data_IF_530957517038
#
_entry.id   IF_530957517038
#
_cell.length_a   1.000
_cell.length_b   1.000
_cell.length_c   1.000
_cell.angle_alpha   90.00
_cell.angle_beta   90.00
_cell.angle_gamma   90.00
#
_symmetry.space_group_name_H-M   'P 1'
#
loop_
_entity.id
_entity.type
_entity.pdbx_description
1 polymer ?
#
# COMPACT_ATOMS: atom_id res chain seq x y z
N UNK A 1 30.85 9.25 11.44
CA UNK A 1 29.20 9.22 11.30
C UNK A 1 28.92 8.85 10.00
N UNK A 2 28.72 7.12 10.11
CA UNK A 2 28.08 6.68 9.46
C UNK A 2 26.64 7.24 8.88
N UNK A 3 26.36 7.72 7.39
CA UNK A 3 24.97 8.02 7.18
C UNK A 3 23.99 6.74 7.53
N UNK A 4 23.32 6.85 8.03
CA UNK A 4 22.45 5.35 8.04
C UNK A 4 21.61 5.67 7.02
N UNK A 5 21.89 4.83 5.95
CA UNK A 5 21.51 4.15 4.69
C UNK A 5 20.20 3.19 5.16
N UNK A 6 19.34 4.23 4.96
CA UNK A 6 17.81 3.06 5.00
C UNK A 6 18.04 2.18 3.89
N UNK A 7 17.55 0.67 4.68
CA UNK A 7 17.72 -0.51 3.30
C UNK A 7 16.35 -0.89 3.02
N UNK A 8 15.98 -0.62 1.71
CA UNK A 8 15.22 -1.37 1.09
C UNK A 8 13.82 -1.99 1.86
N UNK A 9 14.13 -3.03 2.86
CA UNK A 9 13.92 -3.99 3.74
C UNK A 9 13.08 -2.22 4.83
N UNK A 10 13.89 -1.72 5.53
CA UNK A 10 13.34 -0.83 6.23
C UNK A 10 12.32 0.23 5.99
N UNK A 11 12.53 0.96 4.49
CA UNK A 11 11.62 1.41 4.24
C UNK A 11 10.14 0.81 3.84
N UNK A 12 10.54 -0.76 3.54
CA UNK A 12 8.83 -1.56 3.26
C UNK A 12 8.25 -1.41 4.38
N UNK A 13 8.96 -2.01 5.54
CA UNK A 13 8.26 -2.42 7.36
C UNK A 13 7.70 -1.08 7.47
N UNK A 14 8.48 -0.16 7.05
CA UNK A 14 8.13 1.53 7.82
C UNK A 14 6.56 1.68 7.26
N UNK A 15 6.61 1.63 5.33
CA UNK A 15 5.79 1.91 4.63
C UNK A 15 4.63 0.94 5.23
N UNK A 16 4.33 -0.34 5.31
CA UNK A 16 3.54 -0.97 5.38
C UNK A 16 2.86 -0.74 7.18
N UNK A 17 3.67 -0.63 8.32
CA UNK A 17 3.28 -0.29 9.56
C UNK A 17 2.58 1.28 9.19
N UNK A 18 2.91 2.52 8.57
CA UNK A 18 2.43 4.04 8.18
C UNK A 18 0.59 2.95 7.79
N UNK A 19 0.80 2.65 6.71
CA UNK A 19 -0.77 2.00 6.11
C UNK A 19 -1.49 1.40 7.25
N UNK A 20 -1.06 0.45 7.95
CA UNK A 20 -1.89 -0.65 8.54
C UNK A 20 -2.15 0.63 9.60
N UNK A 21 -1.89 1.25 10.12
CA UNK A 21 -1.67 2.43 11.31
C UNK A 21 -3.20 3.10 10.51
N UNK A 22 -2.84 3.64 9.65
CA UNK A 22 -3.76 4.69 8.30
C UNK A 22 -5.14 3.93 8.28
N UNK A 23 -4.82 2.39 8.03
CA UNK A 23 -6.37 1.55 7.71
C UNK A 23 -6.82 1.28 9.16
N UNK A 24 -6.47 1.36 10.46
CA UNK A 24 -6.67 0.69 11.79
C UNK A 24 -7.99 1.19 12.64
N UNK A 25 -8.43 2.16 11.68
CA UNK A 25 -9.53 3.21 12.03
C UNK A 25 -11.53 2.88 11.25
N UNK A 26 -10.96 2.28 9.98
CA UNK A 26 -11.56 2.17 9.44
C UNK A 26 -12.36 0.30 9.01
N UNK A 27 -12.82 -0.29 9.43
CA UNK A 27 -13.29 -1.08 9.23
C UNK A 27 -13.38 -2.12 8.23
N UNK A 28 -13.66 -1.28 7.17
CA UNK A 28 -13.89 -1.33 5.57
C UNK A 28 -12.71 -1.82 4.72
N UNK A 29 -11.37 -0.50 5.26
CA UNK A 29 -10.47 -1.04 4.41
C UNK A 29 -9.17 -1.63 5.43
N UNK A 30 -9.29 -2.30 6.47
CA UNK A 30 -8.90 -3.24 7.03
C UNK A 30 -8.33 -4.86 6.50
N UNK A 31 -6.93 -4.33 6.27
CA UNK A 31 -6.24 -5.51 5.26
C UNK A 31 -6.51 -5.53 4.22
N UNK A 32 -7.17 -4.73 3.37
CA UNK A 32 -7.90 -4.66 1.80
C UNK A 32 -6.53 -4.24 0.88
N UNK A 33 -5.82 -3.38 1.31
CA UNK A 33 -4.58 -3.03 0.71
C UNK A 33 -3.49 -3.91 0.79
N UNK A 34 -3.13 -4.55 2.03
CA UNK A 34 -2.11 -6.15 1.91
C UNK A 34 -2.88 -7.31 1.43
N UNK A 35 -4.15 -7.33 1.09
CA UNK A 35 -4.44 -8.75 0.08
C UNK A 35 -4.41 -8.09 -1.18
N UNK A 36 -4.98 -6.85 -1.77
CA UNK A 36 -4.58 -6.43 -3.18
C UNK A 36 -2.99 -6.41 -3.45
N UNK A 37 -1.80 -6.21 -2.58
CA UNK A 37 -0.70 -5.76 -2.67
C UNK A 37 -0.16 -7.37 -2.71
N UNK A 38 -0.46 -8.26 -1.30
CA UNK A 38 0.17 -9.61 -2.19
C UNK A 38 -0.63 -10.44 -3.26
N UNK A 39 -1.62 -9.83 -3.67
CA UNK A 39 -2.34 -10.68 -5.01
C UNK A 39 -1.23 -9.89 -6.30
N UNK A 40 -1.22 -8.74 -6.31
CA UNK A 40 -0.40 -8.02 -7.30
C UNK A 40 0.97 -8.25 -7.46
N UNK A 41 1.60 -8.91 -6.10
CA UNK A 41 3.01 -9.60 -6.43
C UNK A 41 3.03 -10.70 -6.67
N UNK A 42 1.78 -11.62 -6.19
CA UNK A 42 1.73 -13.37 -6.82
C UNK A 42 1.58 -13.09 -8.44
N UNK A 43 0.79 -12.02 -8.91
CA UNK A 43 0.75 -12.12 -10.12
C UNK A 43 1.95 -11.53 -10.97
N UNK A 44 2.74 -10.49 -10.76
CA UNK A 44 3.86 -10.24 -11.32
C UNK A 44 5.31 -11.12 -10.86
N UNK A 45 5.05 -12.01 -10.31
CA UNK A 45 6.37 -13.12 -9.78
C UNK A 45 5.35 -14.03 -11.26
N UNK A 46 4.18 -14.61 -11.76
CA UNK A 46 3.92 -15.29 -12.60
C UNK A 46 4.11 -14.64 -13.65
N UNK A 47 4.42 -13.43 -14.16
CA UNK A 47 4.49 -12.67 -15.11
C UNK A 47 5.98 -12.67 -15.30
N UNK A 48 6.98 -12.92 -14.38
CA UNK A 48 8.21 -13.31 -14.67
C UNK A 48 9.02 -11.95 -14.65
N UNK A 49 8.39 -10.95 -13.77
CA UNK A 49 8.71 -9.69 -13.91
C UNK A 49 10.09 -9.51 -12.43
N UNK A 50 10.96 -8.63 -13.31
CA UNK A 50 12.56 -8.51 -12.25
C UNK A 50 12.11 -8.09 -10.80
N UNK A 51 12.60 -8.61 -9.95
CA UNK A 51 12.14 -8.41 -8.18
C UNK A 51 12.36 -6.99 -7.61
N UNK A 52 12.85 -6.10 -8.58
CA UNK A 52 12.26 -4.82 -8.17
C UNK A 52 11.53 -4.26 -8.73
N UNK A 53 10.79 -4.82 -9.90
CA UNK A 53 9.58 -4.40 -10.44
C UNK A 53 8.28 -4.88 -9.01
N UNK A 54 8.90 -6.47 -9.23
CA UNK A 54 7.71 -6.92 -7.87
C UNK A 54 7.69 -6.18 -6.76
N UNK A 55 8.61 -5.69 -6.43
CA UNK A 55 8.73 -4.34 -5.20
C UNK A 55 7.75 -3.63 -5.36
N UNK A 56 8.24 -3.00 -6.33
CA UNK A 56 7.84 -1.91 -6.74
C UNK A 56 5.71 -1.66 -6.61
N UNK A 57 5.47 -2.99 -7.39
CA UNK A 57 3.99 -2.94 -7.24
C UNK A 57 3.33 -3.68 -6.23
N UNK A 58 4.21 -4.15 -4.88
CA UNK A 58 4.27 -4.47 -3.48
C UNK A 58 3.44 -3.24 -3.03
N UNK A 59 4.41 -2.77 -2.81
CA UNK A 59 4.31 -0.99 -2.27
C UNK A 59 2.93 -0.49 -2.78
N UNK A 60 3.42 -0.74 -3.98
CA UNK A 60 2.33 0.46 -4.71
C UNK A 60 0.44 0.32 -4.08
N UNK A 61 0.68 -1.42 -4.08
CA UNK A 61 -0.84 -2.22 -3.57
C UNK A 61 -0.89 -1.83 -2.97
N UNK A 62 0.28 -1.83 -1.55
CA UNK A 62 -0.06 -0.84 -0.37
C UNK A 62 -0.54 0.69 -0.30
N UNK A 63 0.36 1.25 -1.03
CA UNK A 63 -0.15 2.62 -1.24
C UNK A 63 -2.08 3.44 -1.99
N UNK A 64 -2.15 2.67 -2.71
CA UNK A 64 -2.94 3.01 -3.79
C UNK A 64 -4.33 3.91 -3.59
N UNK A 65 -5.02 3.46 -2.38
CA UNK A 65 -6.12 4.35 -1.60
C UNK A 65 -5.71 5.23 -0.94
N UNK A 66 -4.27 5.40 -0.08
CA UNK A 66 -3.93 6.90 0.82
C UNK A 66 -4.82 7.95 0.23
N UNK A 67 -4.64 8.50 -0.71
CA UNK A 67 -5.09 9.53 -1.11
C UNK A 67 -6.91 9.71 -0.94
N UNK A 68 -7.60 8.71 -0.71
CA UNK A 68 -8.96 8.81 -0.27
C UNK A 68 -9.36 9.29 0.91
N UNK A 69 -8.33 8.77 1.60
CA UNK A 69 -7.89 8.93 3.61
C UNK A 69 -8.32 10.95 3.82
N UNK A 70 -7.78 11.56 2.96
CA UNK A 70 -7.85 13.58 3.21
C UNK A 70 -9.10 13.90 2.40
N UNK A 71 -9.71 12.48 1.88
CA UNK A 71 -11.19 13.16 0.91
C UNK A 71 -12.51 13.36 1.96
N UNK A 72 -13.07 14.52 1.93
CA UNK A 72 -14.42 14.50 2.84
C UNK A 72 -15.78 13.49 2.33
N UNK A 73 -16.26 13.03 3.01
CA UNK A 73 -16.81 12.03 3.08
C UNK A 73 -18.10 11.83 1.91
N UNK A 74 -18.80 13.27 2.39
CA UNK A 74 -19.56 13.22 1.30
C UNK A 74 -19.14 13.60 -0.38
N UNK A 75 -17.88 13.67 -0.60
CA UNK A 75 -17.58 13.66 -1.75
C UNK A 75 -17.11 12.41 -2.09
N UNK A 76 -16.34 11.26 -1.46
CA UNK A 76 -16.50 9.90 -1.33
C UNK A 76 -17.60 8.84 -1.46
N UNK A 77 -18.87 9.48 -0.90
CA UNK A 77 -20.00 8.84 -1.04
C UNK A 77 -21.08 9.55 -1.77
N UNK A 78 -20.75 10.57 -2.29
CA UNK A 78 -21.69 10.99 -3.36
C UNK A 78 -22.52 10.20 -4.02
N UNK A 79 -23.92 9.98 -3.71
CA UNK A 79 -25.16 8.93 -4.47
C UNK A 79 -24.70 9.63 -5.91
N UNK A 80 -24.43 8.96 -6.99
CA UNK A 80 -24.87 9.16 -8.30
C UNK A 80 -26.28 9.53 -8.64
N UNK A 81 -26.31 10.70 -9.23
CA UNK A 81 -27.40 11.21 -9.78
C UNK A 81 -28.15 10.78 -10.81
#
# INVERSE_FOLDING_TARGET
MESSSISKIDLHEFLESLIKGLESKDLYTSGHSERVAHLAEKIACKMELNPEEIFKIHIAGHLHDIGKKGIKGSVLNKKEN
#
